data_IF_886788167577
#
_entry.id   IF_886788167577
#
_cell.length_a   1.000
_cell.length_b   1.000
_cell.length_c   1.000
_cell.angle_alpha   90.00
_cell.angle_beta   90.00
_cell.angle_gamma   90.00
#
_symmetry.space_group_name_H-M   'P 1'
#
loop_
_entity.id
_entity.type
_entity.pdbx_description
1 polymer ?
#
# COMPACT_ATOMS: atom_id res chain seq x y z
N UNK A 1 -3.76 -12.59 -19.61
CA UNK A 1 -3.59 -11.00 -19.85
C UNK A 1 -3.26 -10.99 -18.28
N UNK A 2 -1.98 -10.22 -17.62
CA UNK A 2 -2.09 -10.34 -16.37
C UNK A 2 -2.32 -8.83 -15.66
N UNK A 3 -3.28 -9.04 -14.71
CA UNK A 3 -3.95 -7.55 -14.18
C UNK A 3 -3.77 -7.44 -12.61
N UNK A 4 -3.41 -5.89 -12.39
CA UNK A 4 -2.84 -6.08 -11.04
C UNK A 4 -4.06 -4.32 -10.56
N UNK A 5 -4.58 -4.74 -9.42
CA UNK A 5 -4.99 -3.53 -8.41
C UNK A 5 -4.10 -2.89 -7.55
N UNK A 6 -4.12 -1.47 -7.90
CA UNK A 6 -3.28 -0.66 -6.85
C UNK A 6 -4.09 -0.05 -6.04
N UNK A 7 -4.13 -0.06 -4.32
CA UNK A 7 -4.24 -0.40 -3.59
C UNK A 7 -3.65 1.25 -2.29
N UNK A 8 -4.59 1.81 -2.07
CA UNK A 8 -4.28 2.96 -1.02
C UNK A 8 -3.74 2.03 0.11
N UNK A 9 -2.95 2.35 1.07
CA UNK A 9 -2.75 1.59 2.80
C UNK A 9 -3.59 2.27 3.64
N UNK A 10 -3.27 3.59 4.14
CA UNK A 10 -3.80 4.03 5.12
C UNK A 10 -5.92 4.15 4.99
N UNK A 11 -6.37 4.11 5.76
CA UNK A 11 -7.86 4.26 4.81
C UNK A 11 -8.92 3.66 4.15
N UNK A 12 -7.81 2.50 3.64
CA UNK A 12 -8.38 1.46 2.36
C UNK A 12 -8.26 0.21 2.90
N UNK A 13 -7.10 -0.30 3.81
CA UNK A 13 -6.27 -1.88 3.73
C UNK A 13 -6.61 -1.75 5.18
N UNK A 14 -6.00 -0.56 6.13
CA UNK A 14 -5.85 -0.58 7.69
C UNK A 14 -6.72 0.78 7.96
N UNK A 15 -6.79 0.85 9.22
CA UNK A 15 -7.37 1.59 10.12
C UNK A 15 -6.64 3.01 10.23
N UNK A 16 -7.20 4.26 9.81
CA UNK A 16 -5.62 5.43 9.49
C UNK A 16 -6.28 5.94 11.13
N UNK A 17 -5.14 6.13 11.93
CA UNK A 17 -4.94 6.78 13.24
C UNK A 17 -4.49 7.99 13.02
N UNK A 18 -4.15 8.27 11.60
CA UNK A 18 -2.73 9.33 11.74
C UNK A 18 -1.38 8.94 11.60
N UNK A 19 -0.69 9.20 10.55
CA UNK A 19 0.72 8.93 10.39
C UNK A 19 0.93 7.48 11.38
N UNK A 20 0.04 6.16 10.90
CA UNK A 20 -0.07 4.62 11.41
C UNK A 20 1.42 4.46 10.93
N UNK A 21 2.48 4.08 12.06
CA UNK A 21 3.90 3.16 11.56
C UNK A 21 4.09 2.24 12.64
N UNK A 22 3.23 2.38 13.79
CA UNK A 22 3.45 0.84 14.63
C UNK A 22 2.55 -0.06 14.55
N UNK A 23 3.54 -0.94 15.08
CA UNK A 23 2.78 -2.78 14.17
C UNK A 23 1.69 -2.74 15.08
N UNK A 24 1.58 -2.07 16.44
CA UNK A 24 0.53 -2.55 17.96
C UNK A 24 -0.57 -1.87 16.86
N UNK A 25 -0.66 -0.71 16.39
CA UNK A 25 -1.46 -0.24 15.80
C UNK A 25 -2.44 -0.66 14.75
N UNK A 26 -1.76 -1.72 14.02
CA UNK A 26 -2.34 -2.06 12.31
C UNK A 26 -3.94 -2.93 12.90
N UNK A 27 -4.44 -2.56 12.39
CA UNK A 27 -6.26 -2.68 12.41
C UNK A 27 -6.65 -3.05 11.15
N UNK A 28 -7.01 -4.05 10.55
CA UNK A 28 -7.75 -4.32 9.54
C UNK A 28 -9.22 -3.82 9.34
N UNK A 29 -9.25 -3.08 8.57
CA UNK A 29 -11.03 -2.40 7.65
C UNK A 29 -11.68 -3.63 7.89
N UNK A 30 -13.09 -3.27 8.66
CA UNK A 30 -13.98 -4.53 8.39
C UNK A 30 -13.97 -5.15 6.76
N UNK A 31 -13.97 -6.30 6.32
CA UNK A 31 -14.14 -7.10 5.25
C UNK A 31 -12.72 -6.97 3.90
N UNK A 32 -11.82 -5.96 4.61
CA UNK A 32 -10.96 -5.80 3.57
C UNK A 32 -10.26 -6.94 3.39
N UNK A 33 -9.71 -7.97 3.74
CA UNK A 33 -9.71 -9.21 3.98
C UNK A 33 -10.16 -10.24 2.41
N UNK A 34 -11.51 -10.38 3.05
CA UNK A 34 -12.62 -10.83 1.94
C UNK A 34 -12.77 -10.44 1.04
N UNK A 35 -12.60 -8.88 0.48
CA UNK A 35 -13.04 -8.44 -0.59
C UNK A 35 -11.02 -8.89 -1.44
N UNK A 36 -10.23 -8.31 -0.83
CA UNK A 36 -9.11 -8.46 -1.53
C UNK A 36 -8.76 -10.08 -1.67
N UNK A 37 -9.06 -10.91 -1.26
CA UNK A 37 -9.24 -12.48 -1.58
C UNK A 37 -10.24 -12.86 -2.95
N UNK A 38 -11.34 -12.04 -2.76
CA UNK A 38 -12.13 -12.20 -4.29
C UNK A 38 -11.27 -11.79 -5.21
N UNK A 39 -10.67 -10.31 -5.20
CA UNK A 39 -9.55 -9.98 -5.94
C UNK A 39 -8.36 -10.62 -6.51
N UNK A 40 -7.91 -11.58 -5.85
CA UNK A 40 -7.03 -12.45 -5.97
C UNK A 40 -7.54 -13.18 -6.91
N UNK A 41 -8.69 -14.39 -6.41
CA UNK A 41 -8.94 -15.55 -6.76
C UNK A 41 -9.32 -14.79 -8.60
N UNK A 42 -9.72 -13.97 -8.51
CA UNK A 42 -9.93 -13.36 -9.88
C UNK A 42 -8.89 -13.24 -10.69
N UNK A 43 -7.93 -13.11 -10.36
CA UNK A 43 -6.13 -13.29 -10.78
C UNK A 43 -5.67 -11.92 -11.03
N UNK A 44 -6.09 -10.68 -10.23
CA UNK A 44 -5.14 -9.80 -10.00
C UNK A 44 -4.35 -9.86 -8.84
N UNK A 45 -3.22 -8.88 -9.17
CA UNK A 45 -2.01 -8.91 -8.55
C UNK A 45 -2.51 -7.71 -7.38
N UNK A 46 -1.83 -8.06 -6.45
CA UNK A 46 -2.36 -6.52 -5.13
C UNK A 46 -1.00 -5.81 -5.02
N UNK A 47 -1.69 -4.87 -5.56
CA UNK A 47 0.36 -3.67 -5.43
C UNK A 47 -0.53 -2.59 -4.50
N UNK A 48 0.24 -2.00 -3.06
CA UNK A 48 0.07 -1.12 -2.42
C UNK A 48 0.67 0.22 -3.01
N UNK A 49 0.13 1.11 -3.32
CA UNK A 49 0.86 2.74 -3.27
C UNK A 49 0.36 3.34 -2.06
N UNK A 50 1.69 3.62 -1.37
CA UNK A 50 1.13 4.89 -0.32
C UNK A 50 1.96 6.06 -0.26
N UNK A 51 1.25 7.40 0.46
CA UNK A 51 2.12 8.55 0.76
C UNK A 51 2.47 8.31 2.47
N UNK A 52 3.73 8.31 2.43
CA UNK A 52 3.94 8.29 4.01
C UNK A 52 4.64 9.44 4.28
N UNK A 53 4.38 11.01 4.60
CA UNK A 53 4.37 11.97 4.97
C UNK A 53 5.39 11.92 6.12
N UNK A 54 4.67 11.29 6.91
CA UNK A 54 5.21 11.35 8.28
C UNK A 54 6.76 10.93 8.02
N UNK A 55 7.46 10.76 7.20
CA UNK A 55 8.73 9.94 7.14
C UNK A 55 9.65 11.46 7.21
N UNK A 56 9.26 11.97 6.15
CA UNK A 56 9.80 12.94 5.56
C UNK A 56 10.01 14.47 6.88
N UNK A 57 8.53 14.31 7.70
CA UNK A 57 8.64 15.18 8.82
C UNK A 57 9.42 14.32 10.11
N UNK A 58 9.86 13.76 10.00
CA UNK A 58 10.57 13.39 11.24
C UNK A 58 9.86 12.45 12.47
N UNK A 59 8.81 12.03 12.40
CA UNK A 59 7.79 11.35 12.81
C UNK A 59 7.89 9.97 12.91
N UNK A 60 8.26 9.07 12.31
CA UNK A 60 9.03 8.03 11.99
C UNK A 60 10.07 7.69 10.47
N UNK A 61 10.56 6.79 10.75
CA UNK A 61 11.65 6.50 9.50
C UNK A 61 11.27 5.59 8.56
N UNK A 62 12.01 5.39 7.17
CA UNK A 62 11.41 4.28 6.48
C UNK A 62 11.37 3.16 6.61
N UNK A 63 12.51 2.74 7.83
CA UNK A 63 12.34 1.23 8.19
C UNK A 63 11.01 1.12 8.67
N UNK A 64 10.83 2.19 9.73
CA UNK A 64 9.50 1.73 10.65
C UNK A 64 8.41 1.56 9.56
N UNK A 65 8.20 2.60 8.50
CA UNK A 65 7.12 1.95 7.59
C UNK A 65 7.10 0.85 6.94
N UNK A 66 8.22 0.21 6.55
CA UNK A 66 8.45 -1.17 6.03
C UNK A 66 8.13 -1.97 7.06
N UNK A 67 8.54 -1.86 8.46
CA UNK A 67 8.12 -2.90 8.99
C UNK A 67 6.95 -3.33 9.54
N UNK A 68 6.08 -2.03 9.63
CA UNK A 68 4.60 -2.03 9.67
C UNK A 68 4.23 -2.32 7.86
N UNK A 69 4.21 -2.72 7.21
CA UNK A 69 4.36 -2.61 5.43
C UNK A 69 4.64 -4.62 5.70
N UNK A 70 5.24 -5.17 5.81
CA UNK A 70 5.59 -6.10 6.40
C UNK A 70 4.87 -6.83 7.28
N UNK A 71 4.27 -6.33 8.78
CA UNK A 71 3.30 -6.58 9.34
C UNK A 71 1.87 -6.82 8.60
N UNK A 72 1.77 -5.81 8.07
CA UNK A 72 0.15 -5.75 7.03
C UNK A 72 0.41 -7.02 6.42
N UNK A 73 1.30 -7.02 5.72
CA UNK A 73 1.58 -8.57 4.75
C UNK A 73 1.42 -9.26 5.31
N UNK A 74 2.48 -10.20 6.98
CA UNK A 74 1.73 -11.11 7.61
C UNK A 74 0.45 -11.51 8.00
N UNK A 75 -0.71 -9.99 8.07
CA UNK A 75 -1.56 -10.60 8.87
C UNK A 75 -2.90 -10.83 7.64
N UNK A 76 -2.28 -9.70 6.40
CA UNK A 76 -3.29 -10.47 5.01
C UNK A 76 -3.10 -12.23 5.16
N UNK A 77 -1.59 -12.13 4.98
CA UNK A 77 -1.41 -14.10 4.95
C UNK A 77 -2.44 -14.61 5.60
N UNK A 78 -2.62 -14.42 6.93
CA UNK A 78 -3.34 -15.10 7.90
C UNK A 78 -4.85 -15.57 7.21
N UNK A 79 -5.21 -14.69 6.21
CA UNK A 79 -6.65 -14.21 5.41
C UNK A 79 -6.41 -15.50 3.98
N UNK A 80 -5.08 -15.45 4.22
CA UNK A 80 -5.11 -16.22 2.27
C UNK A 80 -4.91 -15.17 1.38
N UNK A 81 -4.61 -13.84 2.08
CA UNK A 81 -4.30 -12.81 0.92
C UNK A 81 -2.82 -12.63 0.68
N UNK A 82 -2.05 -12.31 -0.34
CA UNK A 82 -0.82 -11.97 -0.91
C UNK A 82 -0.78 -10.79 -1.26
N UNK A 83 -0.45 -10.03 -0.70
CA UNK A 83 0.29 -8.45 -1.32
C UNK A 83 1.43 -8.52 -1.88
N UNK A 84 1.55 -8.77 -3.63
CA UNK A 84 2.32 -8.47 -4.32
C UNK A 84 3.69 -7.85 -4.19
N UNK A 85 3.48 -6.37 -3.83
CA UNK A 85 4.85 -5.54 -3.95
C UNK A 85 3.72 -4.40 -3.36
N UNK A 86 4.41 -3.44 -2.48
CA UNK A 86 4.78 -1.71 -2.31
C UNK A 86 5.81 -1.17 -2.64
N UNK A 87 4.67 0.18 -2.72
CA UNK A 87 5.53 1.56 -3.56
C UNK A 87 5.10 2.51 -1.95
N UNK A 88 6.18 3.41 -1.90
CA UNK A 88 6.11 4.01 -0.58
C UNK A 88 6.82 5.65 -1.02
N UNK A 89 6.02 6.82 -0.79
CA UNK A 89 6.65 7.88 -1.33
C UNK A 89 6.72 8.76 0.80
N UNK A 90 7.81 8.76 0.63
CA UNK A 90 8.39 9.69 2.22
C UNK A 90 7.83 11.19 2.11
N UNK A 91 8.32 11.87 0.87
CA UNK A 91 8.60 12.92 1.13
C UNK A 91 6.77 13.80 1.56
N UNK A 92 7.16 14.51 2.11
CA UNK A 92 6.10 15.79 2.35
C UNK A 92 5.89 16.68 1.23
N UNK A 93 4.51 17.03 1.03
CA UNK A 93 4.01 17.70 0.08
C UNK A 93 5.11 19.21 -0.42
N UNK A 94 5.34 19.52 0.23
CA UNK A 94 6.09 20.55 -0.08
C UNK A 94 7.56 20.23 -0.35
N UNK A 95 7.88 19.15 -0.44
CA UNK A 95 9.35 18.61 -1.26
C UNK A 95 9.27 18.26 -2.74
N UNK A 96 7.41 18.63 -3.31
CA UNK A 96 7.39 18.72 -4.66
C UNK A 96 7.96 17.15 -5.85
N UNK A 97 7.84 15.81 -4.74
CA UNK A 97 8.86 14.93 -5.11
C UNK A 97 7.61 14.72 -6.10
N UNK A 98 8.78 13.75 -7.42
CA UNK A 98 7.74 12.85 -8.51
C UNK A 98 7.19 11.71 -8.04
N UNK A 99 7.06 11.26 -6.83
CA UNK A 99 6.92 9.59 -6.34
C UNK A 99 5.21 9.85 -5.89
N UNK A 100 4.81 11.38 -5.04
CA UNK A 100 3.46 11.05 -4.15
C UNK A 100 2.33 11.39 -5.18
N UNK A 101 1.43 10.45 -4.47
CA UNK A 101 -0.14 10.40 -4.88
C UNK A 101 -0.16 12.27 -5.09
N UNK A 102 -1.01 12.72 -5.42
CA UNK A 102 -1.89 11.94 -7.02
C UNK A 102 -0.61 11.79 -8.54
N UNK A 103 0.66 12.19 -8.08
CA UNK A 103 1.42 11.76 -9.22
C UNK A 103 1.57 9.71 -9.70
N UNK A 104 1.70 9.77 -10.54
CA UNK A 104 1.44 8.52 -11.60
C UNK A 104 2.70 7.16 -10.93
N UNK A 105 3.47 8.16 -10.72
CA UNK A 105 5.08 7.42 -10.31
C UNK A 105 4.65 6.25 -10.09
N UNK A 106 4.30 5.83 -8.62
CA UNK A 106 4.57 4.72 -8.37
C UNK A 106 3.24 3.40 -9.09
N UNK A 107 2.78 3.98 -9.81
CA UNK A 107 2.18 3.06 -10.24
C UNK A 107 2.61 2.79 -11.95
N UNK A 108 3.10 3.58 -12.31
CA UNK A 108 3.78 3.71 -13.26
C UNK A 108 5.26 2.37 -13.08
N UNK A 109 5.54 2.70 -11.96
CA UNK A 109 6.93 1.90 -11.36
C UNK A 109 6.17 0.00 -11.58
N UNK A 110 4.85 0.32 -10.99
CA UNK A 110 4.50 -0.96 -10.53
C UNK A 110 4.58 -1.46 -12.33
N UNK A 111 3.64 -1.00 -13.11
CA UNK A 111 3.50 -1.07 -13.99
C UNK A 111 4.61 -1.77 -15.42
N UNK A 112 5.72 -0.77 -15.30
CA UNK A 112 6.97 -1.52 -15.48
C UNK A 112 7.87 -2.48 -14.90
N UNK A 113 7.40 -2.54 -13.79
CA UNK A 113 7.76 -4.08 -12.85
C UNK A 113 7.32 -5.11 -13.23
N UNK A 114 5.82 -5.00 -13.22
CA UNK A 114 5.12 -5.98 -13.92
C UNK A 114 4.12 -6.65 -14.80
N UNK A 115 4.23 -5.51 -15.72
CA UNK A 115 4.00 -5.27 -17.10
C UNK A 115 2.15 -5.55 -16.95
N UNK A 116 1.44 -5.02 -16.37
CA UNK A 116 -0.22 -5.46 -15.74
C UNK A 116 -1.09 -4.10 -16.35
N UNK A 117 -2.27 -4.61 -16.65
CA UNK A 117 -2.97 -3.81 -16.87
C UNK A 117 -3.51 -3.50 -15.51
N UNK A 118 -3.71 -2.20 -15.08
CA UNK A 118 -3.44 -1.75 -13.30
C UNK A 118 -5.13 -0.36 -13.73
N UNK A 119 -5.78 -1.16 -12.40
CA UNK A 119 -6.86 -0.44 -11.73
C UNK A 119 -6.79 -0.01 -10.12
N UNK A 120 -7.49 1.59 -10.41
CA UNK A 120 -7.30 2.17 -9.02
C UNK A 120 -8.39 2.23 -8.15
N UNK A 121 -7.93 1.84 -7.19
CA UNK A 121 -8.71 1.44 -5.95
C UNK A 121 -8.63 2.62 -4.84
N UNK A 122 -9.86 3.51 -4.25
CA UNK A 122 -9.50 4.29 -3.30
C UNK A 122 -10.32 3.76 -1.86
#
# INVERSE_FOLDING_TARGET
MNKAIFLDRDGTINVDFGYVYKTQELELLPGVAEALRIFQELGYLLIVITNQSGIGRGYFTLEDAEQFNQALAQELEKHGVILNDFYTCPHVPEEHCECRKPSPFMVTEGLDTTSFAAFRIR
#
